data_IF_588064858485
#
_entry.id   IF_588064858485
#
_cell.length_a   1.000
_cell.length_b   1.000
_cell.length_c   1.000
_cell.angle_alpha   90.00
_cell.angle_beta   90.00
_cell.angle_gamma   90.00
#
_symmetry.space_group_name_H-M   'P 1'
#
loop_
_entity.id
_entity.type
_entity.pdbx_description
1 polymer ?
#
# COMPACT_ATOMS: atom_id res chain seq x y z
N UNK A 1 32.21 37.10 -20.21
CA UNK A 1 31.51 38.18 -20.02
C UNK A 1 30.76 37.84 -18.75
N UNK A 2 30.24 38.75 -18.16
CA UNK A 2 29.28 39.02 -16.99
C UNK A 2 28.62 37.72 -16.82
N UNK A 3 27.72 37.12 -17.51
CA UNK A 3 27.19 36.07 -17.63
C UNK A 3 27.92 34.93 -17.06
N UNK A 4 29.28 34.42 -17.83
CA UNK A 4 29.86 33.10 -17.67
C UNK A 4 30.29 33.66 -15.82
N UNK A 5 30.77 34.65 -15.33
CA UNK A 5 31.32 34.60 -14.23
C UNK A 5 29.71 34.90 -12.98
N UNK A 6 28.88 35.36 -13.47
CA UNK A 6 27.78 34.96 -12.30
C UNK A 6 27.46 33.27 -12.26
N UNK A 7 27.66 32.54 -13.41
CA UNK A 7 27.52 31.31 -13.55
C UNK A 7 28.65 30.73 -12.85
N UNK A 8 30.44 31.04 -12.71
CA UNK A 8 31.02 30.30 -12.17
C UNK A 8 30.66 30.49 -10.48
N UNK A 9 30.00 31.65 -10.40
CA UNK A 9 29.92 32.06 -8.95
C UNK A 9 28.83 31.10 -8.50
N UNK A 10 27.55 30.52 -9.50
CA UNK A 10 26.76 29.85 -8.84
C UNK A 10 27.21 28.61 -8.46
N UNK A 11 28.18 28.49 -9.55
CA UNK A 11 28.40 26.63 -9.37
C UNK A 11 29.34 26.55 -8.16
N UNK A 12 29.91 27.63 -7.71
CA UNK A 12 30.89 27.60 -6.72
C UNK A 12 30.17 27.47 -5.24
N UNK A 13 28.45 28.19 -5.21
CA UNK A 13 28.12 28.16 -3.86
C UNK A 13 27.11 27.31 -4.10
N UNK A 14 26.84 26.68 -5.43
CA UNK A 14 26.55 24.82 -5.26
C UNK A 14 26.86 23.88 -4.66
N UNK A 15 28.69 23.77 -5.41
CA UNK A 15 29.50 23.10 -4.10
C UNK A 15 30.00 22.73 -2.77
N UNK A 16 30.11 24.00 -2.74
CA UNK A 16 30.31 24.43 -1.19
C UNK A 16 28.94 23.59 -0.57
N UNK A 17 27.47 23.87 -0.82
CA UNK A 17 26.30 23.77 -0.40
C UNK A 17 26.49 22.23 -0.50
N UNK A 18 26.67 21.34 -0.91
CA UNK A 18 26.59 19.92 -1.90
C UNK A 18 28.21 19.41 -0.54
N UNK A 19 29.35 19.98 -0.77
CA UNK A 19 30.20 19.41 0.11
C UNK A 19 29.57 19.25 1.97
N UNK A 20 28.95 20.83 2.02
CA UNK A 20 27.93 20.80 3.45
C UNK A 20 27.34 19.47 3.84
N UNK A 21 25.98 19.33 2.94
CA UNK A 21 25.36 18.29 2.33
C UNK A 21 25.88 17.07 3.09
N UNK A 22 27.03 16.67 2.34
CA UNK A 22 27.92 15.21 2.31
C UNK A 22 28.77 15.52 3.84
N UNK A 23 28.93 16.50 4.29
CA UNK A 23 29.36 16.41 5.77
C UNK A 23 28.05 15.66 6.91
N UNK A 24 27.28 16.66 6.70
CA UNK A 24 26.01 16.75 7.29
C UNK A 24 25.39 14.60 7.12
N UNK A 25 25.64 14.28 5.76
CA UNK A 25 25.14 12.91 5.59
C UNK A 25 25.70 11.87 6.29
N UNK A 26 27.26 12.31 6.30
CA UNK A 26 28.10 11.42 7.11
C UNK A 26 27.93 11.35 8.67
N UNK A 27 27.29 12.82 9.34
CA UNK A 27 27.09 12.62 10.54
C UNK A 27 25.80 11.80 11.00
N UNK A 28 24.78 12.11 10.29
CA UNK A 28 23.91 11.13 9.58
C UNK A 28 24.26 9.51 10.03
N UNK A 29 24.99 9.45 9.24
CA UNK A 29 25.78 7.74 9.07
C UNK A 29 26.05 7.26 10.27
N UNK A 30 26.24 8.18 11.45
CA UNK A 30 27.60 7.90 12.83
C UNK A 30 28.63 7.80 11.91
N UNK A 31 29.42 8.88 11.13
CA UNK A 31 30.71 9.03 10.76
C UNK A 31 30.73 10.27 11.52
N UNK A 32 32.35 10.36 11.81
CA UNK A 32 33.26 11.96 12.57
C UNK A 32 32.58 12.44 13.74
N UNK A 33 31.82 11.29 14.73
CA UNK A 33 31.00 11.74 15.53
C UNK A 33 31.57 12.37 17.02
N UNK A 34 32.57 12.18 16.91
CA UNK A 34 33.49 12.44 17.67
C UNK A 34 34.19 13.78 17.80
N UNK A 35 34.00 14.63 16.52
CA UNK A 35 33.99 15.62 16.27
C UNK A 35 32.92 16.65 16.04
N UNK A 36 31.96 16.60 17.16
CA UNK A 36 30.80 16.90 17.11
C UNK A 36 30.51 17.46 18.29
N UNK A 37 30.05 18.36 18.83
CA UNK A 37 29.94 18.90 20.01
C UNK A 37 28.27 18.33 20.55
N UNK A 38 27.70 18.30 21.58
CA UNK A 38 27.05 17.63 22.21
C UNK A 38 25.67 18.31 21.74
N UNK A 39 25.32 19.63 21.55
CA UNK A 39 24.16 20.27 21.00
C UNK A 39 24.14 19.37 19.80
N UNK A 40 25.28 19.53 18.45
CA UNK A 40 24.96 18.94 17.35
C UNK A 40 24.39 17.35 17.63
N UNK A 41 25.16 16.75 18.59
CA UNK A 41 24.96 15.25 18.48
C UNK A 41 23.41 15.49 19.05
N UNK A 42 22.90 15.54 20.24
CA UNK A 42 21.61 16.23 20.47
C UNK A 42 20.43 16.27 19.13
N UNK A 43 20.75 17.23 18.31
CA UNK A 43 19.90 17.74 16.92
C UNK A 43 20.27 16.07 15.79
N UNK A 44 21.03 15.71 16.08
CA UNK A 44 21.28 14.48 14.94
C UNK A 44 20.29 13.18 15.61
N UNK A 45 20.09 13.11 16.92
CA UNK A 45 19.75 12.23 17.31
C UNK A 45 17.98 12.30 17.52
N UNK A 46 17.83 13.85 17.63
CA UNK A 46 16.26 14.26 17.37
C UNK A 46 15.52 13.84 15.84
N UNK A 47 16.60 14.21 14.99
CA UNK A 47 16.32 14.26 13.82
C UNK A 47 16.34 12.57 12.99
N UNK A 48 17.16 11.83 14.21
CA UNK A 48 17.34 10.45 13.38
C UNK A 48 15.95 9.59 14.00
N UNK A 49 15.81 10.06 15.13
CA UNK A 49 14.45 9.45 15.92
C UNK A 49 13.31 9.91 15.14
N UNK A 50 12.90 11.10 15.33
CA UNK A 50 12.07 11.59 14.27
C UNK A 50 11.63 10.67 12.99
N UNK A 51 12.76 10.32 12.30
CA UNK A 51 12.72 9.89 10.89
C UNK A 51 12.37 8.28 11.34
N UNK A 52 13.02 7.75 11.82
CA UNK A 52 12.91 5.86 12.38
C UNK A 52 11.32 5.94 13.07
N UNK A 53 11.14 7.31 13.76
CA UNK A 53 9.48 6.90 14.23
C UNK A 53 8.53 7.05 12.90
N UNK A 54 8.52 8.02 11.84
CA UNK A 54 7.87 8.22 10.99
C UNK A 54 7.88 6.95 9.83
N UNK A 55 9.32 6.27 9.75
CA UNK A 55 8.89 5.23 8.59
C UNK A 55 8.52 4.06 9.33
N UNK A 56 8.37 4.45 10.45
CA UNK A 56 8.02 2.74 11.08
C UNK A 56 6.11 3.11 11.28
N UNK A 57 5.52 4.27 11.40
CA UNK A 57 4.54 5.07 11.56
C UNK A 57 4.00 4.08 9.78
N UNK A 58 4.68 4.23 8.85
CA UNK A 58 4.69 4.23 7.47
C UNK A 58 4.29 2.62 6.81
N UNK A 59 5.19 2.11 7.77
CA UNK A 59 5.25 0.89 7.53
C UNK A 59 3.90 -0.19 7.92
N UNK A 60 3.92 0.71 9.39
CA UNK A 60 2.09 0.29 10.18
C UNK A 60 1.24 0.76 9.32
N UNK A 61 0.93 1.31 8.58
CA UNK A 61 -0.31 1.98 7.99
C UNK A 61 -0.14 0.95 6.64
N UNK A 62 0.84 0.66 6.05
CA UNK A 62 0.93 -0.15 4.36
C UNK A 62 0.77 -1.57 4.88
N UNK A 63 1.06 -1.88 6.07
CA UNK A 63 0.97 -3.11 6.51
C UNK A 63 -0.68 -3.93 7.02
N UNK A 64 -1.52 -2.84 7.72
CA UNK A 64 -2.22 -2.38 7.81
C UNK A 64 -4.17 -2.12 6.60
N UNK A 65 -3.28 -1.64 5.77
CA UNK A 65 -3.86 -1.53 4.35
C UNK A 65 -3.72 -2.85 3.15
N UNK A 66 -2.81 -3.42 3.54
CA UNK A 66 -2.65 -5.08 2.81
C UNK A 66 -3.63 -6.17 3.63
N UNK A 67 -3.60 -5.73 5.05
CA UNK A 67 -4.18 -6.92 5.84
C UNK A 67 -6.23 -6.81 5.94
N UNK A 68 -6.20 -5.25 5.41
CA UNK A 68 -8.17 -5.08 4.98
C UNK A 68 -8.13 -5.85 3.51
N UNK A 69 -7.10 -5.67 2.53
CA UNK A 69 -7.69 -5.25 1.64
C UNK A 69 -7.34 -7.00 1.07
N UNK A 70 -6.63 -7.86 2.32
CA UNK A 70 -6.44 -9.31 2.14
C UNK A 70 -7.81 -9.97 2.26
N UNK A 71 -8.33 -9.23 3.86
CA UNK A 71 -9.74 -9.44 4.29
C UNK A 71 -11.09 -9.34 3.25
N UNK A 72 -11.00 -8.23 2.58
CA UNK A 72 -12.12 -8.17 1.44
C UNK A 72 -11.74 -8.95 0.10
N UNK A 73 -10.40 -9.45 -0.03
CA UNK A 73 -10.03 -10.10 -1.26
C UNK A 73 -10.74 -12.15 -0.31
N UNK A 74 -10.54 -12.22 0.27
CA UNK A 74 -10.97 -13.59 1.02
C UNK A 74 -12.50 -13.60 1.36
N UNK A 75 -12.73 -12.66 1.37
CA UNK A 75 -14.53 -12.57 1.45
C UNK A 75 -15.54 -12.60 0.36
N UNK A 76 -14.38 -11.30 -1.23
CA UNK A 76 -15.23 -12.00 -1.79
C UNK A 76 -15.21 -13.31 -2.94
N UNK A 77 -13.71 -13.67 -2.69
CA UNK A 77 -13.42 -15.18 -3.12
C UNK A 77 -14.34 -16.04 -2.58
N UNK A 78 -14.42 -16.26 -1.42
CA UNK A 78 -15.78 -17.00 -0.45
C UNK A 78 -17.29 -16.74 -1.26
N UNK A 79 -17.53 -15.76 -1.44
CA UNK A 79 -18.96 -15.54 -2.01
C UNK A 79 -18.80 -16.18 -3.26
N UNK A 80 -17.82 -15.26 -4.40
CA UNK A 80 -17.81 -16.45 -5.69
C UNK A 80 -17.44 -18.09 -5.47
N UNK A 81 -17.17 -18.55 -5.02
CA UNK A 81 -16.77 -19.55 -4.35
C UNK A 81 -18.67 -20.40 -4.07
N UNK A 82 -19.14 -19.77 -3.21
CA UNK A 82 -20.61 -20.16 -2.94
C UNK A 82 -21.57 -20.12 -3.94
N UNK A 83 -21.40 -19.05 -4.68
CA UNK A 83 -22.05 -18.89 -6.43
C UNK A 83 -21.81 -19.74 -7.06
N UNK A 84 -20.66 -20.35 -7.43
CA UNK A 84 -20.64 -21.05 -8.01
C UNK A 84 -20.79 -22.68 -7.72
N UNK A 85 -20.75 -23.10 -6.63
CA UNK A 85 -21.67 -23.93 -6.35
C UNK A 85 -22.73 -24.04 -6.04
N UNK A 86 -24.01 -23.04 -6.17
CA UNK A 86 -24.70 -22.89 -6.15
C UNK A 86 -25.56 -22.76 -7.91
N UNK A 87 -24.57 -22.17 -8.92
CA UNK A 87 -24.75 -22.28 -9.85
C UNK A 87 -24.56 -24.18 -10.57
N UNK A 88 -23.31 -24.57 -9.95
CA UNK A 88 -23.27 -26.10 -10.38
C UNK A 88 -24.50 -27.05 -9.91
N UNK A 89 -25.03 -26.85 -8.44
CA UNK A 89 -26.40 -27.44 -8.03
C UNK A 89 -27.47 -27.14 -8.90
N UNK A 90 -27.92 -25.69 -9.48
CA UNK A 90 -28.85 -25.98 -10.49
C UNK A 90 -28.71 -26.68 -11.51
N UNK A 91 -27.00 -26.32 -12.19
CA UNK A 91 -27.33 -27.44 -13.11
C UNK A 91 -27.16 -28.67 -12.59
N UNK A 92 -26.48 -29.30 -12.37
CA UNK A 92 -27.13 -30.87 -11.56
C UNK A 92 -28.17 -31.36 -11.80
N UNK A 93 -29.36 -30.17 -10.76
CA UNK A 93 -30.84 -30.81 -11.00
C UNK A 93 -31.73 -30.39 -12.58
N UNK A 94 -30.89 -29.60 -13.60
CA UNK A 94 -31.30 -29.49 -14.52
C UNK A 94 -31.65 -30.70 -15.16
N UNK A 95 -30.01 -30.92 -15.56
CA UNK A 95 -29.44 -32.69 -15.78
C UNK A 95 -29.92 -33.69 -15.16
N UNK A 96 -30.33 -34.07 -14.32
CA UNK A 96 -31.30 -35.15 -13.51
C UNK A 96 -32.57 -34.29 -13.63
N UNK A 97 -33.26 -33.85 -14.05
CA UNK A 97 -34.63 -33.59 -14.83
C UNK A 97 -34.82 -34.66 -15.62
N UNK A 98 -35.30 -35.89 -16.06
CA UNK A 98 -35.45 -36.46 -16.94
C UNK A 98 -36.86 -35.60 -18.11
N UNK A 99 -36.64 -35.05 -19.04
CA UNK A 99 -36.93 -34.31 -20.20
C UNK A 99 -38.61 -35.20 -20.26
N UNK A 100 -39.66 -34.85 -19.22
CA UNK A 100 -40.80 -34.95 -18.81
C UNK A 100 -41.24 -34.11 -20.44
N UNK A 101 -42.65 -34.81 -20.75
CA UNK A 101 -43.59 -34.13 -21.91
C UNK A 101 -43.96 -32.81 -21.46
N UNK A 102 -44.03 -32.25 -22.54
CA UNK A 102 -44.68 -30.57 -21.98
C UNK A 102 -45.91 -30.65 -21.11
N UNK A 103 -46.65 -31.68 -21.42
CA UNK A 103 -47.71 -31.61 -20.29
C UNK A 103 -47.76 -32.41 -19.16
N UNK A 104 -46.47 -32.50 -18.63
CA UNK A 104 -46.36 -32.78 -17.30
C UNK A 104 -45.67 -31.51 -16.13
N UNK A 105 -45.09 -30.53 -16.86
CA UNK A 105 -44.59 -29.50 -16.05
C UNK A 105 -45.65 -28.32 -15.53
N UNK A 106 -45.30 -28.80 -14.58
CA UNK A 106 -46.22 -28.07 -13.33
C UNK A 106 -44.98 -27.03 -12.77
N UNK A 107 -45.94 -25.31 -14.01
CA UNK A 107 -45.06 -24.11 -13.12
C UNK A 107 -45.10 -24.40 -12.14
N UNK A 108 -44.07 -24.21 -10.83
CA UNK A 108 -43.78 -23.24 -10.21
C UNK A 108 -44.26 -21.77 -10.04
N UNK A 109 -45.36 -21.56 -9.55
CA UNK A 109 -45.44 -20.61 -8.99
C UNK A 109 -45.44 -19.80 -7.81
N UNK A 110 -43.79 -18.82 -8.14
CA UNK A 110 -43.50 -18.64 -6.99
C UNK A 110 -44.04 -17.30 -6.64
N UNK A 111 -44.43 -17.21 -4.75
CA UNK A 111 -45.30 -16.23 -4.24
C UNK A 111 -44.47 -14.67 -4.35
N UNK A 112 -45.08 -14.02 -4.63
CA UNK A 112 -44.73 -12.32 -4.66
C UNK A 112 -44.59 -12.24 -3.61
N UNK A 113 -43.84 -12.02 -2.74
CA UNK A 113 -43.48 -11.45 -1.33
C UNK A 113 -43.74 -9.72 -1.46
N UNK A 114 -45.12 -9.57 -1.05
CA UNK A 114 -45.31 -8.28 -0.58
C UNK A 114 -45.43 -7.70 0.47
N UNK A 115 -44.73 -7.20 1.17
CA UNK A 115 -44.08 -6.40 2.23
C UNK A 115 -42.87 -5.53 1.96
#
# INVERSE_FOLDING_TARGET
DAKHENLSNEIDRIKKENDSMQIELRHLKGKDITSLHHKELMAIENVLGNGVASVRERQYELLNEKRKNQKVMDDENKKLAQALNEQQRVQDYQYLQPQMPFAFRVQSMQPKLLL
#
